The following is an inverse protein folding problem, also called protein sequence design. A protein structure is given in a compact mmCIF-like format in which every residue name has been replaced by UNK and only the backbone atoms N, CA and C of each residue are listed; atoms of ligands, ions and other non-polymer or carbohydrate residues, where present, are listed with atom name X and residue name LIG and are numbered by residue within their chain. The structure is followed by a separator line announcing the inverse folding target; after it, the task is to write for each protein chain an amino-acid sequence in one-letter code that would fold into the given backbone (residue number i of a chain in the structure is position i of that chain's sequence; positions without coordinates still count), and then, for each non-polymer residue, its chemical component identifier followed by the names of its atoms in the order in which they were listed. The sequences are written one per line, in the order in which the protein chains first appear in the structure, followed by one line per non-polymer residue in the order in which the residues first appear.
data_IF_364254570042
#
_entry.id   IF_364254570042
#
_cell.length_a   1.000
_cell.length_b   1.000
_cell.length_c   1.000
_cell.angle_alpha   90.00
_cell.angle_beta   90.00
_cell.angle_gamma   90.00
#
_symmetry.space_group_name_H-M   'P 1'
#
loop_
_entity.id
_entity.type
_entity.pdbx_description
1 polymer ?
#
# COMPACT_ATOMS: atom_id res chain seq x y z
N UNK A 1 -2.75 27.38 -23.85
CA UNK A 1 -2.51 26.14 -23.03
C UNK A 1 -3.62 25.23 -22.82
N UNK A 2 -4.15 24.56 -24.45
CA UNK A 2 -3.27 23.60 -25.13
C UNK A 2 -2.19 22.43 -24.05
N UNK A 3 -3.32 21.22 -24.86
CA UNK A 3 -2.92 20.00 -25.52
C UNK A 3 -2.24 18.79 -24.24
N UNK A 4 -2.41 18.73 -23.29
CA UNK A 4 -2.02 17.87 -22.36
C UNK A 4 -3.26 16.27 -22.31
N UNK A 5 -4.58 17.12 -22.14
CA UNK A 5 -5.58 15.83 -22.36
C UNK A 5 -5.55 15.15 -23.89
N UNK A 6 -4.92 15.57 -24.77
CA UNK A 6 -5.24 14.42 -26.06
C UNK A 6 -3.53 13.81 -26.51
N UNK A 7 -2.59 13.59 -25.78
CA UNK A 7 -1.41 13.03 -25.63
C UNK A 7 -1.93 11.64 -25.50
N UNK A 8 -2.77 11.44 -24.30
CA UNK A 8 -3.32 9.93 -23.81
C UNK A 8 -4.11 9.51 -24.82
N UNK A 9 -4.82 10.10 -26.12
CA UNK A 9 -5.29 9.00 -26.97
C UNK A 9 -4.71 8.46 -28.00
N UNK A 10 -3.44 9.18 -28.48
CA UNK A 10 -2.02 8.85 -29.71
C UNK A 10 -1.78 7.88 -29.96
N UNK A 11 -1.24 7.55 -28.57
CA UNK A 11 -0.41 5.45 -28.66
C UNK A 11 -1.32 4.64 -28.09
N UNK A 12 -2.51 4.50 -29.07
CA UNK A 12 -3.44 2.82 -29.18
C UNK A 12 -2.94 2.55 -30.57
N UNK A 13 -1.80 2.31 -30.95
CA UNK A 13 -1.77 0.54 -31.97
C UNK A 13 -0.28 0.70 -31.53
N UNK A 14 0.33 -0.12 -31.04
CA UNK A 14 1.51 -0.86 -30.93
C UNK A 14 1.27 -2.02 -30.48
N UNK A 15 0.71 -2.88 -31.20
CA UNK A 15 0.64 -4.61 -30.74
C UNK A 15 1.58 -5.00 -30.03
N UNK A 16 1.47 -5.02 -28.56
CA UNK A 16 2.86 -5.53 -28.25
C UNK A 16 2.50 -7.33 -28.15
N UNK A 17 3.63 -7.63 -28.90
CA UNK A 17 3.75 -9.09 -29.34
C UNK A 17 4.09 -9.63 -28.11
N UNK A 18 2.88 -10.81 -27.74
CA UNK A 18 3.01 -11.58 -26.33
C UNK A 18 3.93 -12.31 -25.99
N UNK A 19 5.33 -11.94 -26.30
CA UNK A 19 6.26 -13.41 -26.66
C UNK A 19 7.83 -12.43 -26.19
N UNK A 20 7.86 -10.98 -25.65
CA UNK A 20 8.72 -10.23 -25.62
C UNK A 20 8.67 -10.29 -24.03
N UNK A 21 8.07 -10.69 -23.48
CA UNK A 21 7.36 -10.45 -21.70
C UNK A 21 8.69 -11.31 -20.58
N UNK A 22 9.44 -11.99 -21.45
CA UNK A 22 9.91 -12.63 -20.49
C UNK A 22 11.94 -12.44 -19.73
N UNK A 23 11.87 -11.22 -20.67
CA UNK A 23 13.49 -11.00 -20.18
C UNK A 23 13.83 -9.62 -20.26
N UNK A 24 13.63 -9.46 -18.80
CA UNK A 24 14.86 -7.90 -17.99
C UNK A 24 15.43 -7.24 -19.22
N UNK A 25 14.92 -6.44 -19.98
CA UNK A 25 15.60 -5.39 -20.83
C UNK A 25 15.18 -4.52 -20.24
N UNK A 26 15.50 -3.26 -19.96
CA UNK A 26 15.17 -1.94 -19.71
C UNK A 26 15.05 -1.55 -21.15
N UNK A 27 13.94 -1.01 -21.96
CA UNK A 27 13.79 -0.54 -22.94
C UNK A 27 14.57 1.08 -22.91
N UNK A 28 15.70 1.45 -23.73
CA UNK A 28 16.46 2.55 -23.81
C UNK A 28 15.77 3.40 -24.82
N UNK A 29 14.90 4.04 -25.24
CA UNK A 29 14.74 5.11 -26.39
C UNK A 29 15.25 6.92 -26.16
N UNK A 30 15.88 6.93 -27.63
CA UNK A 30 16.81 8.30 -27.49
C UNK A 30 15.96 9.65 -28.62
N UNK A 31 15.15 10.30 -27.71
CA UNK A 31 14.49 11.25 -28.68
C UNK A 31 15.46 12.27 -28.89
N UNK A 32 15.15 12.59 -30.12
CA UNK A 32 16.14 14.21 -30.59
C UNK A 32 15.30 15.02 -30.97
N UNK A 33 15.77 15.96 -30.31
CA UNK A 33 14.72 17.37 -30.90
C UNK A 33 15.93 18.43 -30.53
N UNK A 34 15.85 19.22 -32.01
CA UNK A 34 16.80 20.42 -32.50
C UNK A 34 18.28 20.39 -31.75
N UNK A 35 19.27 19.07 -31.95
CA UNK A 35 20.42 18.94 -31.70
C UNK A 35 20.91 18.72 -30.43
N UNK A 36 19.26 18.65 -29.82
CA UNK A 36 19.54 17.87 -28.59
C UNK A 36 18.75 16.63 -28.02
N UNK A 37 19.95 15.60 -28.01
CA UNK A 37 19.61 14.28 -27.91
C UNK A 37 19.31 14.07 -25.88
N UNK A 38 17.95 13.30 -25.79
CA UNK A 38 17.62 12.59 -24.58
C UNK A 38 17.09 11.18 -24.57
N UNK A 39 17.88 10.86 -23.67
CA UNK A 39 17.73 9.38 -23.64
C UNK A 39 17.26 8.89 -22.32
N UNK A 40 15.80 8.06 -22.81
CA UNK A 40 14.91 7.89 -21.84
C UNK A 40 14.34 6.24 -21.23
N UNK A 41 14.84 5.52 -20.51
CA UNK A 41 14.72 4.30 -19.96
C UNK A 41 13.54 3.83 -19.44
N UNK A 42 12.65 2.97 -20.11
CA UNK A 42 11.11 2.43 -19.94
C UNK A 42 11.39 0.84 -19.25
N UNK A 43 11.16 0.58 -18.25
CA UNK A 43 11.02 -0.91 -17.83
C UNK A 43 8.92 -1.67 -17.86
N UNK A 44 8.71 -2.08 -18.97
CA UNK A 44 7.77 -2.99 -18.53
C UNK A 44 7.45 -4.01 -16.96
N UNK A 45 6.87 -3.59 -16.33
CA UNK A 45 6.58 -4.29 -15.08
C UNK A 45 5.52 -4.61 -15.48
N UNK A 46 4.62 -5.53 -15.44
CA UNK A 46 3.46 -6.33 -15.65
C UNK A 46 2.65 -6.19 -14.24
N UNK A 47 1.06 -5.83 -14.20
CA UNK A 47 0.59 -5.30 -13.47
C UNK A 47 0.24 -6.35 -12.22
N UNK A 48 0.42 -7.91 -12.37
CA UNK A 48 0.99 -8.85 -11.56
C UNK A 48 2.35 -8.82 -10.46
N UNK A 49 3.48 -7.55 -11.33
CA UNK A 49 4.54 -7.62 -10.16
C UNK A 49 4.48 -6.16 -10.13
N UNK A 50 3.62 -5.39 -10.68
CA UNK A 50 3.15 -4.06 -9.31
C UNK A 50 2.37 -4.36 -8.55
N UNK A 51 1.61 -5.18 -8.19
CA UNK A 51 1.28 -5.26 -7.21
C UNK A 51 1.79 -6.35 -6.45
N UNK A 52 3.00 -7.00 -6.37
CA UNK A 52 3.82 -7.63 -5.12
C UNK A 52 4.19 -7.02 -4.37
N UNK A 53 3.32 -6.56 -3.35
CA UNK A 53 3.97 -6.32 -2.10
C UNK A 53 5.19 -6.58 -1.58
N UNK A 54 6.40 -6.19 -2.00
CA UNK A 54 7.58 -6.05 -0.86
C UNK A 54 7.67 -6.23 0.18
N UNK A 55 8.35 -7.36 0.72
CA UNK A 55 8.22 -7.54 2.13
C UNK A 55 9.53 -6.89 2.53
N UNK A 56 9.46 -6.59 3.64
CA UNK A 56 10.48 -5.60 4.49
C UNK A 56 11.89 -6.46 4.59
N UNK A 57 12.86 -5.72 3.99
CA UNK A 57 14.33 -6.13 4.26
C UNK A 57 14.91 -6.48 5.73
N UNK A 58 14.41 -5.55 6.20
CA UNK A 58 14.56 -6.23 7.98
C UNK A 58 13.73 -6.74 8.31
N UNK A 59 13.67 -7.99 9.13
CA UNK A 59 13.22 -8.81 9.73
C UNK A 59 12.48 -8.42 10.88
N UNK A 60 13.31 -7.60 11.79
CA UNK A 60 13.47 -7.24 13.17
C UNK A 60 12.45 -6.46 13.55
N UNK A 61 11.45 -5.48 12.99
CA UNK A 61 10.69 -4.94 12.63
C UNK A 61 9.11 -5.14 12.50
N UNK A 62 7.99 -4.48 13.00
CA UNK A 62 6.60 -4.69 12.74
C UNK A 62 6.28 -4.45 11.53
N UNK A 63 6.40 -3.45 10.82
CA UNK A 63 5.78 -3.21 9.29
C UNK A 63 6.83 -4.01 8.17
N UNK A 64 6.03 -4.69 7.27
CA UNK A 64 6.03 -5.34 6.22
C UNK A 64 6.63 -6.62 6.76
N UNK A 65 6.41 -6.95 7.66
CA UNK A 65 6.75 -8.41 8.24
C UNK A 65 5.39 -8.80 8.25
N UNK A 66 5.24 -10.27 8.32
CA UNK A 66 4.29 -10.97 8.58
C UNK A 66 3.20 -11.45 9.55
N UNK A 67 1.72 -11.20 9.53
CA UNK A 67 1.23 -11.44 10.60
C UNK A 67 1.73 -12.47 11.23
N UNK A 68 1.78 -13.75 11.22
CA UNK A 68 2.32 -15.02 11.55
C UNK A 68 3.54 -14.70 12.53
N UNK A 69 4.71 -13.86 11.87
CA UNK A 69 6.07 -13.77 12.92
C UNK A 69 5.59 -12.95 13.96
N UNK A 70 5.14 -11.94 13.42
CA UNK A 70 5.05 -10.75 15.02
C UNK A 70 4.18 -11.37 15.47
N UNK A 71 3.13 -12.08 15.60
CA UNK A 71 2.14 -12.60 16.47
C UNK A 71 2.64 -13.61 17.64
N UNK A 72 3.86 -14.59 16.60
CA UNK A 72 4.42 -15.54 17.47
C UNK A 72 5.43 -14.73 18.08
N UNK A 73 6.03 -13.89 18.33
CA UNK A 73 7.19 -13.14 19.03
C UNK A 73 6.79 -12.44 19.98
N UNK A 74 5.52 -12.06 19.93
CA UNK A 74 4.87 -11.10 20.57
C UNK A 74 4.05 -12.39 22.08
N UNK A 75 3.87 -13.61 21.26
CA UNK A 75 3.28 -14.57 22.06
C UNK A 75 1.23 -13.61 22.32
N UNK A 76 1.25 -13.41 21.22
CA UNK A 76 0.09 -12.82 21.30
C UNK A 76 -1.27 -13.28 19.51
N UNK A 77 -2.69 -13.16 19.29
CA UNK A 77 -2.92 -13.83 18.44
C UNK A 77 -3.30 -12.48 17.56
N UNK A 78 -3.16 -11.48 18.13
CA UNK A 78 -3.35 -10.22 17.55
C UNK A 78 -1.62 -8.95 17.61
N UNK A 79 -1.12 -8.40 16.54
CA UNK A 79 -0.16 -7.69 16.86
C UNK A 79 -0.47 -6.76 17.65
N UNK A 80 0.56 -6.23 18.09
CA UNK A 80 0.27 -4.90 19.38
C UNK A 80 -0.02 -4.04 18.70
N UNK A 81 0.70 -3.54 17.55
CA UNK A 81 -0.07 -2.11 16.58
C UNK A 81 -1.30 -2.17 16.36
N UNK A 82 -1.77 -3.14 15.97
CA UNK A 82 -3.21 -3.27 15.36
C UNK A 82 -3.98 -3.23 17.25
N UNK A 83 -3.76 -3.83 18.13
CA UNK A 83 -4.52 -3.71 19.53
C UNK A 83 -4.48 -2.16 20.14
N UNK A 84 -3.42 -1.71 19.95
CA UNK A 84 -3.10 -0.13 20.72
C UNK A 84 -3.73 0.88 19.63
N UNK A 85 -3.29 0.63 18.81
CA UNK A 85 -4.11 1.39 17.25
C UNK A 85 -5.91 1.53 17.84
N UNK A 86 -6.65 0.42 17.68
CA UNK A 86 -7.66 0.20 17.71
C UNK A 86 -8.09 0.75 19.20
N UNK A 87 -7.67 0.18 20.11
CA UNK A 87 -7.74 0.93 21.72
C UNK A 87 -8.31 2.42 21.29
N UNK A 88 -7.22 3.04 21.29
CA UNK A 88 -7.08 4.41 21.15
C UNK A 88 -8.09 4.93 19.78
N UNK A 89 -8.42 4.44 18.85
CA UNK A 89 -9.80 4.71 18.17
C UNK A 89 -11.19 4.57 18.82
N UNK A 90 -11.12 3.65 19.51
CA UNK A 90 -11.96 3.64 20.12
C UNK A 90 -12.68 4.59 21.62
N UNK A 91 -11.32 4.65 22.04
CA UNK A 91 -11.49 5.58 23.13
C UNK A 91 -12.02 6.98 22.63
N UNK A 92 -11.20 7.73 22.23
CA UNK A 92 -11.47 9.22 21.50
C UNK A 92 -11.67 9.36 19.94
N UNK A 93 -11.84 8.32 19.30
CA UNK A 93 -12.36 8.64 17.55
C UNK A 93 -13.10 8.35 17.53
N UNK A 94 -13.95 7.62 18.07
CA UNK A 94 -15.53 7.09 17.71
C UNK A 94 -16.49 8.55 17.52
N UNK A 95 -15.94 9.73 18.27
CA UNK A 95 -16.94 11.35 17.39
C UNK A 95 -16.05 11.74 16.65
N UNK A 96 -14.88 11.28 16.23
CA UNK A 96 -14.28 12.12 15.49
C UNK A 96 -14.75 12.07 13.83
N UNK A 97 -15.36 13.30 13.14
CA UNK A 97 -15.89 13.00 12.12
C UNK A 97 -14.71 12.49 11.06
N UNK A 98 -15.05 11.84 10.24
CA UNK A 98 -14.86 10.84 9.32
C UNK A 98 -13.54 10.13 9.86
N UNK A 99 -13.05 9.32 10.86
CA UNK A 99 -12.07 8.52 11.04
C UNK A 99 -12.10 7.62 10.13
N UNK A 100 -11.17 7.30 10.17
CA UNK A 100 -10.45 6.20 8.81
C UNK A 100 -10.59 6.72 7.58
N UNK A 101 -11.14 7.77 7.11
CA UNK A 101 -11.90 8.54 5.52
C UNK A 101 -10.96 9.58 5.80
N UNK A 102 -10.29 10.56 6.45
CA UNK A 102 -9.47 11.46 6.60
C UNK A 102 -8.05 11.01 6.94
N UNK A 103 -7.21 11.57 6.52
CA UNK A 103 -5.84 11.12 6.18
C UNK A 103 -5.08 11.92 7.56
N UNK A 104 -4.45 11.65 8.13
CA UNK A 104 -3.29 12.30 9.31
C UNK A 104 -2.27 12.78 8.79
N UNK A 105 -1.39 13.60 9.86
CA UNK A 105 -0.61 14.29 9.11
C UNK A 105 0.48 13.44 8.51
N UNK A 106 0.86 13.31 7.61
CA UNK A 106 2.03 12.13 7.19
C UNK A 106 2.97 11.99 8.07
N UNK A 107 3.82 13.09 8.47
CA UNK A 107 5.05 13.11 9.45
C UNK A 107 4.59 12.47 11.10
N UNK A 108 3.38 12.13 11.21
CA UNK A 108 3.08 11.42 12.31
C UNK A 108 2.97 10.29 12.17
N UNK A 109 2.38 9.62 11.28
CA UNK A 109 2.61 8.76 11.13
C UNK A 109 3.71 8.12 10.38
N UNK A 110 4.62 8.34 9.92
CA UNK A 110 5.97 8.20 10.14
C UNK A 110 6.79 8.04 11.33
N UNK A 111 6.43 8.62 12.10
CA UNK A 111 7.04 8.94 13.89
C UNK A 111 6.78 7.59 14.26
N UNK A 112 4.90 7.09 14.29
CA UNK A 112 4.11 6.58 14.91
C UNK A 112 4.56 4.97 14.63
N UNK A 113 5.08 4.50 13.07
CA UNK A 113 5.77 3.68 12.40
C UNK A 113 7.15 3.15 12.96
N UNK A 114 8.04 4.56 12.83
CA UNK A 114 9.35 3.84 13.39
C UNK A 114 9.08 3.56 15.22
N UNK A 115 8.69 4.60 15.67
CA UNK A 115 8.08 3.95 17.21
C UNK A 115 7.84 2.14 17.50
N UNK A 116 7.15 2.31 16.72
CA UNK A 116 6.22 0.68 16.47
C UNK A 116 7.52 -0.83 16.09
N UNK A 117 8.38 0.11 14.90
CA UNK A 117 9.16 -0.90 14.85
C UNK A 117 10.51 -0.61 14.90
N UNK A 118 10.79 -0.05 16.05
CA UNK A 118 11.98 0.00 17.02
C UNK A 118 11.27 -0.87 18.59
N UNK A 119 9.60 -0.91 18.62
CA UNK A 119 9.38 -1.52 19.87
C UNK A 119 9.70 -0.32 21.21
N UNK A 120 9.33 1.08 20.96
CA UNK A 120 9.60 2.17 22.00
C UNK A 120 8.86 2.51 22.83
N UNK A 121 9.24 2.01 24.12
CA UNK A 121 8.27 1.80 25.30
C UNK A 121 7.75 3.26 25.04
N UNK A 122 8.07 4.60 24.65
CA UNK A 122 6.90 5.84 25.13
C UNK A 122 5.74 5.55 24.05
N UNK A 123 5.80 4.50 23.55
CA UNK A 123 4.48 4.20 22.39
C UNK A 123 3.19 4.68 22.78
N UNK A 124 2.93 4.54 23.97
CA UNK A 124 1.58 4.70 24.61
C UNK A 124 1.48 6.54 24.86
N UNK A 125 2.90 6.95 25.48
CA UNK A 125 2.83 8.45 25.27
C UNK A 125 2.52 8.91 24.29
N UNK A 126 3.52 7.89 22.98
CA UNK A 126 2.54 9.13 21.48
C UNK A 126 1.51 8.86 21.18
N UNK A 127 0.81 7.93 21.64
CA UNK A 127 -0.47 7.56 21.20
C UNK A 127 -1.71 8.44 21.79
N UNK A 128 -1.31 9.00 23.01
CA UNK A 128 -2.13 10.03 24.01
C UNK A 128 -1.78 11.39 23.21
N UNK A 129 -0.55 11.67 23.17
CA UNK A 129 -0.08 12.90 22.43
C UNK A 129 -0.47 13.42 20.65
N UNK A 130 -0.58 12.22 19.95
CA UNK A 130 -0.64 12.27 18.50
C UNK A 130 -2.64 12.78 18.26
N UNK A 131 -2.48 13.28 17.07
CA UNK A 131 -3.81 13.48 16.63
C UNK A 131 -4.46 11.72 16.08
N UNK A 132 -6.05 11.42 16.16
CA UNK A 132 -6.33 10.46 15.85
C UNK A 132 -6.47 10.01 14.67
N UNK A 133 -6.40 11.09 13.37
CA UNK A 133 -6.60 10.44 11.80
C UNK A 133 -5.04 10.11 11.84
N UNK A 134 -3.93 10.64 12.77
CA UNK A 134 -2.36 9.80 12.39
C UNK A 134 -2.40 8.48 12.91
N UNK A 135 -3.11 8.54 13.80
CA UNK A 135 -3.11 6.76 14.71
C UNK A 135 -3.97 5.71 13.56
N UNK A 136 -5.36 6.33 13.01
CA UNK A 136 -5.83 5.92 12.16
C UNK A 136 -4.75 5.52 10.76
N UNK A 137 -4.16 6.67 10.58
CA UNK A 137 -3.50 6.62 9.12
C UNK A 137 -2.43 5.35 9.32
N UNK A 138 -1.66 5.51 10.73
CA UNK A 138 -0.70 3.99 11.09
C UNK A 138 -1.51 2.69 10.94
N UNK A 139 -2.13 2.52 11.67
CA UNK A 139 -3.05 1.50 11.19
C UNK A 139 -3.50 0.87 10.00
N UNK A 140 -4.03 1.90 9.18
CA UNK A 140 -4.07 2.14 7.75
C UNK A 140 -2.69 1.35 6.58
N UNK A 141 -1.51 2.30 7.33
CA UNK A 141 -0.44 1.77 6.50
C UNK A 141 0.43 0.82 7.30
N UNK A 142 -0.23 -0.36 8.43
CA UNK A 142 0.55 -1.30 8.65
C UNK A 142 -0.22 -2.38 7.49
N UNK A 143 -1.31 -2.16 7.52
CA UNK A 143 -2.06 -3.44 6.74
C UNK A 143 -1.94 -3.60 5.23
N UNK A 144 -1.31 -2.41 4.87
CA UNK A 144 -0.98 -1.96 3.40
C UNK A 144 0.52 -2.45 3.46
N UNK A 145 1.42 -2.43 4.29
CA UNK A 145 2.46 -3.07 4.28
C UNK A 145 2.61 -4.00 4.43
N UNK A 146 1.87 -4.77 5.09
CA UNK A 146 2.18 -6.35 4.85
C UNK A 146 2.56 -7.07 3.86
N UNK A 147 3.31 -8.26 3.87
CA UNK A 147 3.80 -9.01 2.80
C UNK A 147 2.70 -9.91 2.08
N UNK A 148 1.81 -9.94 2.65
CA UNK A 148 0.13 -10.67 1.80
C UNK A 148 -0.80 -9.84 2.57
N UNK A 149 -2.00 -9.63 1.46
CA UNK A 149 -3.22 -8.80 1.94
C UNK A 149 -3.58 -9.77 3.09
N UNK A 150 -4.24 -8.91 3.92
CA UNK A 150 -5.42 -9.76 5.27
C UNK A 150 -6.64 -10.73 4.84
N UNK A 151 -6.44 -9.93 3.35
CA UNK A 151 -7.96 -11.03 3.19
C UNK A 151 -6.91 -11.86 1.66
N UNK A 152 -6.83 -13.01 2.35
CA UNK A 152 -5.67 -13.75 1.23
C UNK A 152 -6.08 -14.26 0.13
N UNK A 153 -5.52 -14.45 -0.88
CA UNK A 153 -5.48 -14.81 -2.32
C UNK A 153 -6.18 -15.89 -2.29
N UNK A 154 -6.71 -16.95 -1.54
CA UNK A 154 -7.35 -18.22 -1.04
C UNK A 154 -8.50 -17.64 -0.53
N UNK A 155 -8.68 -16.65 0.58
CA UNK A 155 -9.96 -16.84 1.04
C UNK A 155 -10.36 -15.88 -0.05
N UNK A 156 -10.24 -14.68 -1.07
CA UNK A 156 -10.64 -14.26 -1.57
C UNK A 156 -11.68 -14.50 -2.81
N UNK A 157 -11.77 -15.82 -3.41
CA UNK A 157 -12.85 -16.24 -4.22
C UNK A 157 -14.20 -16.48 -3.41
N UNK A 158 -14.04 -17.12 -2.46
CA UNK A 158 -14.85 -17.64 -1.37
C UNK A 158 -16.02 -16.25 -0.72
N UNK A 159 -15.11 -15.01 -0.40
CA UNK A 159 -15.06 -13.91 -0.59
C UNK A 159 -16.42 -13.55 -1.04
N UNK A 160 -15.66 -13.22 -2.48
CA UNK A 160 -16.24 -12.92 -3.59
C UNK A 160 -18.10 -13.07 -4.03
N UNK A 161 -17.84 -14.93 -3.67
CA UNK A 161 -19.11 -15.63 -3.84
C UNK A 161 -19.95 -15.02 -2.84
N UNK A 162 -20.00 -15.07 -1.40
CA UNK A 162 -20.36 -14.49 -0.69
C UNK A 162 -21.13 -13.07 -0.49
N UNK A 163 -20.03 -12.07 -1.30
CA UNK A 163 -20.76 -10.87 -1.79
C UNK A 163 -21.69 -10.64 -3.28
N UNK A 164 -22.20 -11.71 -3.52
CA UNK A 164 -23.42 -11.66 -4.78
C UNK A 164 -23.16 -11.58 -6.17
N UNK A 165 -23.17 -12.23 -6.98
CA UNK A 165 -22.86 -11.58 -8.75
C UNK A 165 -23.35 -10.67 -9.12
N UNK A 166 -23.61 -9.33 -8.61
CA UNK A 166 -24.03 -8.09 -8.50
C UNK A 166 -22.96 -7.16 -9.00
N UNK A 167 -21.73 -7.57 -8.69
CA UNK A 167 -21.04 -6.39 -8.56
C UNK A 167 -19.77 -6.66 -10.09
N UNK A 168 -20.37 -5.76 -10.83
CA UNK A 168 -19.30 -6.03 -12.05
C UNK A 168 -18.23 -5.71 -11.68
N UNK A 169 -16.96 -6.32 -12.33
CA UNK A 169 -15.15 -6.50 -11.43
C UNK A 169 -14.85 -5.15 -11.53
N UNK A 170 -15.03 -4.24 -11.67
CA UNK A 170 -14.75 -2.52 -11.87
C UNK A 170 -14.53 -1.97 -9.97
N UNK A 171 -14.77 -2.46 -9.10
CA UNK A 171 -14.44 -2.10 -7.84
C UNK A 171 -12.92 -2.74 -7.37
N UNK A 172 -12.34 -3.92 -8.07
CA UNK A 172 -11.31 -4.39 -8.04
C UNK A 172 -9.79 -3.52 -8.18
N UNK A 173 -10.10 -2.29 -9.29
CA UNK A 173 -9.21 -1.68 -9.31
C UNK A 173 -8.74 -0.55 -7.61
N UNK A 174 -10.16 -0.46 -6.76
CA UNK A 174 -10.35 0.38 -6.27
C UNK A 174 -9.65 0.09 -4.56
N UNK A 175 -9.86 -0.89 -4.14
CA UNK A 175 -9.01 -1.68 -2.83
C UNK A 175 -8.03 -2.17 -2.93
N UNK A 176 -7.05 -2.22 -3.79
CA UNK A 176 -5.67 -2.41 -3.84
C UNK A 176 -4.84 -0.82 -3.45
N UNK A 177 -5.60 0.38 -3.40
CA UNK A 177 -5.00 0.97 -3.39
C UNK A 177 -5.84 1.86 -1.90
N UNK A 178 -6.57 1.24 -0.97
CA UNK A 178 -6.61 2.21 0.30
C UNK A 178 -5.16 2.05 1.85
#
# INVERSE_FOLDING_TARGET
GSNFSRIFFFFLSSQLDPQTVQTKNWQVDVIEMNGVKVEFSMKFTSRDMSLKRTPSKKQTGVFGVKISVVTKRERSKIPYVVRQCVEEVEKRGIDEVGIYRISGVATDIQALKAAFDSNSKDILVMLSDMDINAIAGTLKLYFRELPEPLLTDRLYPTFMQGIGKDFPALIFLGVSRC
#
